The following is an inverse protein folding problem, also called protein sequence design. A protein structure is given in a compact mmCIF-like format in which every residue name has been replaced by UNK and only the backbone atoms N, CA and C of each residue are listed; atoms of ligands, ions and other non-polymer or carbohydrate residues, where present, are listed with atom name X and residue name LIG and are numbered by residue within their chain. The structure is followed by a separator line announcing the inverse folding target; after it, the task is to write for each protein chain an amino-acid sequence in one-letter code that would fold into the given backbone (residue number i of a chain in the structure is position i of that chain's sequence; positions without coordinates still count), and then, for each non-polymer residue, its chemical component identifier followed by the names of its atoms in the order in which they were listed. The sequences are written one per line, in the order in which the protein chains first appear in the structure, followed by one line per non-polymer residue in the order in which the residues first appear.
data_IF_560734795400
#
_entry.id   IF_560734795400
#
_cell.length_a   1.000
_cell.length_b   1.000
_cell.length_c   1.000
_cell.angle_alpha   90.00
_cell.angle_beta   90.00
_cell.angle_gamma   90.00
#
_symmetry.space_group_name_H-M   'P 1'
#
loop_
_entity.id
_entity.type
_entity.pdbx_description
1 polymer ?
#
# COMPACT_ATOMS: atom_id res chain seq x y z
N UNK A 1 44.07 -13.24 66.09
CA UNK A 1 43.43 -13.06 66.48
C UNK A 1 42.88 -12.33 64.99
N UNK A 2 42.30 -13.70 64.41
CA UNK A 2 41.46 -13.95 62.83
C UNK A 2 41.09 -12.41 62.33
N UNK A 3 41.61 -12.53 61.05
CA UNK A 3 41.08 -11.98 60.11
C UNK A 3 40.35 -12.53 59.26
N UNK A 4 39.16 -12.12 58.67
CA UNK A 4 37.83 -12.90 58.02
C UNK A 4 38.39 -11.67 56.10
N UNK A 5 39.10 -12.25 55.79
CA UNK A 5 39.41 -12.24 54.33
C UNK A 5 38.32 -12.56 53.38
N UNK A 6 37.33 -11.77 53.07
CA UNK A 6 36.69 -11.26 51.94
C UNK A 6 36.88 -11.39 50.84
N UNK A 7 36.14 -12.75 50.25
CA UNK A 7 36.49 -13.26 48.88
C UNK A 7 35.06 -12.13 48.30
N UNK A 8 35.05 -11.44 47.24
CA UNK A 8 34.75 -10.39 46.48
C UNK A 8 35.28 -11.56 45.33
N UNK A 9 33.92 -12.24 45.26
CA UNK A 9 33.14 -13.26 43.68
C UNK A 9 32.75 -11.85 42.41
N UNK A 10 33.49 -11.43 41.76
CA UNK A 10 33.30 -10.96 40.81
C UNK A 10 32.49 -11.48 39.55
N UNK A 11 30.99 -11.82 39.89
CA UNK A 11 30.58 -12.52 38.93
C UNK A 11 30.02 -11.95 37.83
N UNK A 12 30.78 -11.53 36.72
CA UNK A 12 30.93 -11.06 35.92
C UNK A 12 30.24 -11.86 34.19
N UNK A 13 28.97 -11.20 34.30
CA UNK A 13 27.82 -11.73 33.84
C UNK A 13 27.84 -11.27 32.12
N UNK A 14 28.36 -11.96 31.54
CA UNK A 14 28.55 -12.39 30.61
C UNK A 14 27.30 -12.32 29.99
N UNK A 15 26.41 -11.03 29.69
CA UNK A 15 25.39 -10.94 29.31
C UNK A 15 25.80 -11.09 27.29
N UNK A 16 25.49 -12.32 27.46
CA UNK A 16 25.72 -12.96 25.68
C UNK A 16 24.14 -12.70 25.35
N UNK A 17 24.42 -11.26 25.03
CA UNK A 17 22.78 -11.26 24.19
C UNK A 17 22.81 -11.65 22.68
N UNK A 18 22.26 -12.98 22.92
CA UNK A 18 21.56 -13.91 21.59
C UNK A 18 20.73 -13.40 20.99
N UNK A 19 21.46 -12.47 20.15
CA UNK A 19 20.63 -11.95 18.84
C UNK A 19 19.58 -12.83 18.88
N UNK A 20 18.76 -13.70 18.89
CA UNK A 20 17.72 -14.98 18.16
C UNK A 20 17.38 -13.82 17.26
N UNK A 21 18.27 -14.30 15.98
CA UNK A 21 17.76 -14.57 14.63
C UNK A 21 16.40 -15.39 14.85
N UNK A 22 15.60 -15.02 14.12
CA UNK A 22 14.32 -16.02 14.24
C UNK A 22 14.46 -16.26 13.19
N UNK A 23 15.76 -17.09 12.97
CA UNK A 23 15.78 -18.50 12.02
C UNK A 23 13.79 -19.12 12.04
N UNK A 24 13.18 -18.48 11.04
CA UNK A 24 11.83 -19.82 11.24
C UNK A 24 12.12 -20.57 10.68
N UNK A 25 12.41 -21.54 11.68
CA UNK A 25 13.01 -23.34 11.80
C UNK A 25 11.19 -23.39 10.69
N UNK A 26 11.66 -23.28 9.50
CA UNK A 26 10.78 -23.88 7.72
C UNK A 26 10.33 -24.94 8.87
N UNK A 27 9.13 -25.31 9.44
CA UNK A 27 8.38 -26.87 9.29
C UNK A 27 8.87 -27.57 8.47
N UNK A 28 9.38 -28.75 8.33
CA UNK A 28 9.70 -29.64 7.37
C UNK A 28 9.19 -29.71 6.08
N UNK A 29 7.54 -29.43 6.32
CA UNK A 29 6.87 -29.48 5.17
C UNK A 29 6.62 -28.46 4.14
N UNK A 30 6.65 -26.76 4.78
CA UNK A 30 6.40 -25.85 4.27
C UNK A 30 7.65 -25.48 3.36
N UNK A 31 6.61 -24.45 2.17
CA UNK A 31 7.64 -24.00 1.34
C UNK A 31 7.79 -22.48 1.85
N UNK A 32 9.11 -22.42 1.36
CA UNK A 32 9.93 -21.12 1.96
C UNK A 32 9.87 -20.35 0.70
N UNK A 33 8.94 -19.08 1.13
CA UNK A 33 8.77 -17.96 0.34
C UNK A 33 9.88 -17.20 -0.51
N UNK A 34 11.19 -17.19 0.08
CA UNK A 34 12.49 -16.60 0.57
C UNK A 34 13.14 -17.17 -1.01
N UNK A 35 12.96 -18.36 -1.23
CA UNK A 35 13.00 -19.25 -2.25
C UNK A 35 12.46 -18.97 -3.76
N UNK A 36 11.79 -18.48 -3.90
CA UNK A 36 10.92 -17.97 -5.09
C UNK A 36 11.55 -16.64 -5.46
N UNK A 37 12.04 -16.90 -6.80
CA UNK A 37 12.52 -15.72 -7.79
C UNK A 37 11.40 -15.84 -9.08
N UNK A 38 11.06 -14.30 -9.29
CA UNK A 38 10.46 -14.09 -11.14
C UNK A 38 10.94 -13.21 -11.78
N UNK A 39 10.85 -13.51 -13.10
CA UNK A 39 11.09 -12.17 -14.20
C UNK A 39 10.30 -11.62 -14.03
N UNK A 40 10.91 -10.43 -13.48
CA UNK A 40 9.56 -8.85 -13.66
C UNK A 40 9.01 -9.38 -15.00
N UNK A 41 9.34 -9.46 -15.82
CA UNK A 41 8.77 -9.37 -17.10
C UNK A 41 7.57 -10.38 -17.82
N UNK A 42 7.15 -11.31 -16.79
CA UNK A 42 6.59 -12.33 -16.47
C UNK A 42 5.32 -11.68 -15.68
N UNK A 43 5.49 -10.76 -15.19
CA UNK A 43 4.29 -10.20 -13.71
C UNK A 43 3.99 -9.30 -14.78
N UNK A 44 4.35 -8.18 -15.39
CA UNK A 44 4.22 -6.82 -15.49
C UNK A 44 4.36 -6.61 -17.00
N UNK A 45 3.47 -6.10 -17.80
CA UNK A 45 4.14 -5.85 -19.36
C UNK A 45 4.98 -4.93 -19.54
N UNK A 46 5.69 -5.05 -20.67
CA UNK A 46 6.97 -4.32 -21.39
C UNK A 46 6.92 -3.27 -20.97
N UNK A 47 5.79 -2.61 -21.33
CA UNK A 47 5.71 -1.20 -21.70
C UNK A 47 5.98 -0.38 -19.87
N UNK A 48 5.79 -1.14 -18.61
CA UNK A 48 6.04 -0.86 -17.43
C UNK A 48 7.38 -0.99 -16.52
N UNK A 49 8.10 -1.67 -17.40
CA UNK A 49 9.58 -2.09 -17.32
C UNK A 49 10.46 -0.91 -17.14
N UNK A 50 10.04 -0.35 -17.69
CA UNK A 50 10.98 1.07 -18.16
C UNK A 50 10.12 2.02 -18.58
N UNK A 51 10.54 3.31 -17.44
CA UNK A 51 10.23 4.46 -18.48
C UNK A 51 11.55 5.45 -18.73
N UNK A 52 10.87 6.86 -18.29
CA UNK A 52 11.73 7.85 -18.79
C UNK A 52 12.83 7.98 -17.35
N UNK A 53 12.42 7.99 -16.74
CA UNK A 53 12.92 7.91 -14.92
C UNK A 53 12.94 7.21 -14.12
N UNK A 54 12.56 5.76 -14.64
CA UNK A 54 12.88 4.60 -13.72
C UNK A 54 12.99 3.49 -14.45
N UNK A 55 13.23 2.40 -14.16
CA UNK A 55 13.86 0.46 -14.55
C UNK A 55 13.10 0.17 -13.81
N UNK A 56 12.76 -0.91 -13.82
CA UNK A 56 12.11 -2.25 -12.74
C UNK A 56 13.71 -3.54 -12.83
N UNK A 57 13.70 -3.63 -11.38
CA UNK A 57 14.93 -4.77 -11.39
C UNK A 57 14.33 -5.68 -12.53
N UNK A 58 15.20 -6.56 -12.80
CA UNK A 58 14.72 -7.75 -13.72
C UNK A 58 13.97 -8.60 -13.13
N UNK A 59 14.86 -8.74 -11.41
CA UNK A 59 14.30 -10.04 -11.15
C UNK A 59 13.06 -9.42 -9.67
N UNK A 60 12.28 -10.62 -9.28
CA UNK A 60 10.87 -10.45 -8.48
C UNK A 60 11.38 -11.47 -7.36
N UNK A 61 11.90 -10.31 -6.14
CA UNK A 61 11.03 -11.69 -5.24
C UNK A 61 10.20 -11.78 -4.53
N UNK A 62 9.56 -12.78 -3.66
CA UNK A 62 8.05 -12.95 -2.89
C UNK A 62 8.29 -12.84 -1.45
N UNK A 63 7.09 -12.01 -0.70
CA UNK A 63 7.35 -11.43 0.48
C UNK A 63 5.77 -11.70 1.09
N UNK A 64 5.66 -12.51 2.21
CA UNK A 64 3.90 -12.06 2.14
C UNK A 64 3.11 -12.12 0.97
N UNK A 65 3.47 -13.18 0.62
CA UNK A 65 2.26 -13.52 -0.67
C UNK A 65 2.30 -12.37 -1.95
N UNK A 66 2.93 -11.41 -1.39
CA UNK A 66 3.08 -10.17 -2.94
C UNK A 66 4.58 -10.37 -2.96
N UNK A 67 4.63 -10.00 -4.44
CA UNK A 67 5.73 -9.66 -5.76
C UNK A 67 6.51 -8.73 -4.84
N UNK A 68 7.50 -8.57 -4.46
CA UNK A 68 8.20 -7.52 -4.36
C UNK A 68 9.30 -6.63 -5.22
N UNK A 69 8.77 -5.56 -6.01
CA UNK A 69 9.33 -4.95 -7.28
C UNK A 69 10.20 -3.62 -6.45
N UNK A 70 11.95 -3.97 -7.20
CA UNK A 70 12.33 -3.20 -7.07
C UNK A 70 12.53 -1.94 -8.17
N UNK A 71 12.34 -0.49 -7.84
CA UNK A 71 12.32 0.18 -9.10
C UNK A 71 13.75 1.24 -9.15
N UNK A 72 14.62 1.35 -9.74
CA UNK A 72 15.58 2.06 -10.21
C UNK A 72 15.06 3.04 -10.62
N UNK A 73 15.30 5.04 -9.76
CA UNK A 73 14.84 5.77 -10.25
C UNK A 73 16.19 6.49 -10.72
N UNK A 74 15.89 7.52 -11.40
CA UNK A 74 17.21 8.50 -11.09
C UNK A 74 17.26 9.23 -10.10
N UNK A 75 16.55 8.95 -8.86
CA UNK A 75 16.50 9.59 -7.79
C UNK A 75 16.73 8.62 -6.13
N UNK A 76 17.01 7.44 -6.73
CA UNK A 76 17.15 6.57 -5.54
C UNK A 76 16.35 4.83 -6.04
N UNK A 77 16.29 4.65 -5.08
CA UNK A 77 15.45 2.50 -5.18
C UNK A 77 14.37 2.95 -4.22
N UNK A 78 13.00 2.65 -5.11
CA UNK A 78 12.04 2.31 -4.45
C UNK A 78 10.86 1.05 -4.48
N UNK A 79 10.84 0.53 -3.55
CA UNK A 79 9.91 -0.67 -3.51
C UNK A 79 8.79 -0.38 -3.32
N UNK A 80 8.09 -1.64 -3.97
CA UNK A 80 6.62 -1.74 -3.81
C UNK A 80 6.26 -3.08 -3.94
N UNK A 81 5.76 -3.38 -2.82
CA UNK A 81 4.92 -4.33 -1.96
C UNK A 81 3.53 -4.91 -2.85
N UNK A 82 3.95 -5.84 -3.65
CA UNK A 82 2.40 -5.83 -4.01
C UNK A 82 2.07 -5.24 -5.28
N UNK A 83 1.63 -5.63 -6.79
CA UNK A 83 1.02 -5.13 -8.10
C UNK A 83 0.03 -3.34 -7.74
N UNK A 84 -0.66 -3.76 -6.51
CA UNK A 84 -1.30 -2.19 -6.77
C UNK A 84 -0.33 -1.18 -6.07
N UNK A 85 0.79 -1.57 -5.15
CA UNK A 85 1.67 -0.70 -4.85
C UNK A 85 2.82 -0.18 -5.97
N UNK A 86 2.91 -0.99 -7.28
CA UNK A 86 3.75 -1.20 -8.10
C UNK A 86 3.02 0.39 -9.39
N UNK A 87 1.75 0.19 -9.07
CA UNK A 87 1.08 1.14 -9.60
C UNK A 87 0.94 2.54 -9.53
N UNK A 88 0.43 2.23 -8.00
CA UNK A 88 0.69 3.55 -7.50
C UNK A 88 2.32 4.77 -7.50
N UNK A 89 3.24 3.46 -7.21
CA UNK A 89 4.90 4.50 -7.89
C UNK A 89 5.14 4.79 -8.85
N UNK A 90 4.82 3.79 -10.18
CA UNK A 90 4.68 4.23 -11.41
C UNK A 90 3.81 5.48 -11.95
N UNK A 91 2.91 5.36 -11.74
CA UNK A 91 1.95 6.44 -11.49
C UNK A 91 1.93 7.94 -10.69
N UNK A 92 3.64 7.80 -9.30
CA UNK A 92 3.89 8.97 -9.07
C UNK A 92 4.94 9.28 -9.26
N UNK A 93 5.95 8.39 -10.71
CA UNK A 93 6.82 8.92 -11.31
C UNK A 93 6.63 9.38 -12.49
N UNK A 94 5.11 9.09 -12.64
CA UNK A 94 4.75 10.22 -14.17
C UNK A 94 4.61 11.47 -13.35
N UNK A 95 3.88 11.50 -12.25
CA UNK A 95 3.64 12.86 -11.47
C UNK A 95 5.08 13.81 -11.21
N UNK A 96 5.78 13.01 -11.10
CA UNK A 96 7.10 14.08 -10.14
C UNK A 96 7.78 14.75 -12.25
N UNK A 97 7.66 13.72 -13.06
CA UNK A 97 8.05 14.34 -14.05
C UNK A 97 6.87 15.16 -14.72
N UNK A 98 6.19 15.41 -14.88
CA UNK A 98 5.06 16.42 -15.36
C UNK A 98 5.00 17.74 -14.37
N UNK A 99 5.46 17.08 -12.81
CA UNK A 99 5.36 18.54 -11.86
C UNK A 99 6.69 19.40 -12.59
N UNK A 100 7.66 18.08 -13.40
CA UNK A 100 8.82 18.81 -13.56
C UNK A 100 8.85 19.83 -14.75
N UNK A 101 7.15 19.21 -15.87
CA UNK A 101 7.73 20.10 -17.07
C UNK A 101 6.95 21.06 -17.07
N UNK A 102 5.76 21.24 -16.00
CA UNK A 102 5.08 22.07 -15.95
C UNK A 102 5.18 23.47 -15.22
N UNK A 103 6.71 23.32 -14.42
CA UNK A 103 7.18 24.24 -13.77
C UNK A 103 7.54 25.34 -14.90
N UNK A 104 7.61 26.61 -14.44
CA UNK A 104 8.65 27.66 -15.11
C UNK A 104 10.22 27.70 -15.28
N UNK A 105 10.76 26.74 -14.21
CA UNK A 105 11.81 26.47 -13.71
C UNK A 105 11.98 25.06 -13.36
N UNK A 106 12.33 24.54 -14.56
CA UNK A 106 12.31 22.96 -15.02
C UNK A 106 14.01 22.42 -14.06
N UNK A 107 14.93 23.21 -14.03
CA UNK A 107 16.46 23.15 -13.70
C UNK A 107 16.36 23.42 -12.37
N UNK A 108 15.38 24.12 -11.91
CA UNK A 108 15.39 24.34 -10.17
C UNK A 108 14.85 23.14 -9.55
N UNK A 109 13.61 22.20 -10.06
CA UNK A 109 13.37 21.01 -9.73
C UNK A 109 14.00 20.01 -9.78
N UNK A 110 14.92 20.33 -10.97
CA UNK A 110 16.16 18.89 -11.06
C UNK A 110 17.25 19.25 -10.87
N UNK A 111 17.70 20.09 -10.13
CA UNK A 111 18.34 20.48 -8.95
C UNK A 111 17.88 19.86 -7.73
N UNK A 112 16.97 20.62 -7.39
CA UNK A 112 16.33 20.11 -5.78
C UNK A 112 16.45 18.36 -5.59
N UNK A 113 16.02 17.83 -7.29
CA UNK A 113 15.78 16.52 -7.12
C UNK A 113 17.03 16.08 -7.14
N UNK A 114 18.37 16.20 -7.58
CA UNK A 114 19.61 16.14 -7.64
C UNK A 114 20.02 16.23 -6.05
N UNK A 115 19.68 17.19 -5.34
CA UNK A 115 20.01 17.19 -3.79
C UNK A 115 19.85 16.19 -2.46
N UNK A 116 18.59 15.62 -3.47
CA UNK A 116 17.88 14.90 -2.83
C UNK A 116 18.42 13.02 -3.03
N UNK A 117 19.36 13.00 -3.72
CA UNK A 117 20.52 11.52 -4.25
C UNK A 117 21.50 12.11 -3.65
N UNK A 118 22.07 13.46 -3.97
CA UNK A 118 23.64 13.09 -3.22
C UNK A 118 23.92 13.07 -1.80
N UNK A 119 23.33 12.59 -0.93
CA UNK A 119 23.18 12.44 0.15
C UNK A 119 23.30 10.85 -0.15
N UNK A 120 24.62 10.40 0.50
CA UNK A 120 24.72 8.63 0.20
C UNK A 120 24.25 8.14 1.72
N UNK A 121 23.48 9.13 2.46
CA UNK A 121 22.82 8.44 3.85
C UNK A 121 21.72 8.43 3.24
N UNK A 122 20.38 9.16 2.25
CA UNK A 122 19.17 9.22 2.01
C UNK A 122 19.10 7.72 0.61
N UNK A 123 19.96 7.38 0.38
CA UNK A 123 19.60 6.52 -0.64
C UNK A 123 19.28 4.47 0.50
N UNK A 124 19.82 4.73 1.33
CA UNK A 124 19.91 3.54 2.66
C UNK A 124 18.94 3.75 3.21
N UNK A 125 18.68 5.20 3.99
CA UNK A 125 17.15 5.37 4.69
C UNK A 125 15.79 5.28 3.67
N UNK A 126 15.88 5.56 2.39
CA UNK A 126 14.78 4.87 1.42
C UNK A 126 14.59 3.52 1.48
N UNK A 127 15.37 2.59 1.66
CA UNK A 127 15.30 0.95 1.90
C UNK A 127 14.64 0.41 3.03
N UNK A 128 14.69 1.26 4.30
CA UNK A 128 14.57 0.65 5.91
C UNK A 128 13.70 1.09 6.28
N UNK A 129 12.89 3.01 6.00
CA UNK A 129 12.11 3.32 6.74
C UNK A 129 11.69 4.30 6.05
N UNK A 130 10.46 4.33 5.00
CA UNK A 130 9.85 5.20 4.38
C UNK A 130 9.33 6.53 5.08
N UNK A 131 8.75 5.99 6.24
CA UNK A 131 7.66 6.71 7.14
C UNK A 131 8.81 7.71 8.31
N UNK A 132 9.91 7.20 9.05
CA UNK A 132 10.72 7.99 9.64
C UNK A 132 11.74 8.49 9.13
N UNK A 133 12.39 8.06 7.79
CA UNK A 133 13.42 8.69 7.23
C UNK A 133 13.31 10.59 6.90
N UNK A 134 11.71 10.59 6.50
CA UNK A 134 11.45 11.77 6.03
C UNK A 134 11.40 13.05 7.42
N UNK A 135 11.52 12.20 8.17
CA UNK A 135 11.81 12.79 9.69
C UNK A 135 13.63 13.18 9.94
N UNK A 136 14.39 12.82 9.17
CA UNK A 136 16.18 12.54 9.75
C UNK A 136 16.35 13.05 8.10
N UNK A 137 16.38 14.28 8.20
CA UNK A 137 17.08 15.17 7.01
C UNK A 137 18.49 15.12 7.38
N UNK A 138 19.78 14.44 7.31
CA UNK A 138 20.76 14.86 7.44
C UNK A 138 21.31 16.00 7.38
N UNK A 139 22.18 16.19 8.30
CA UNK A 139 22.71 17.66 8.67
C UNK A 139 23.36 18.29 7.86
N UNK A 140 23.29 18.33 6.71
CA UNK A 140 24.13 18.22 5.52
C UNK A 140 23.83 18.87 4.34
N UNK A 141 22.11 18.61 4.26
CA UNK A 141 21.16 19.56 3.24
C UNK A 141 21.08 20.87 4.30
N UNK A 142 21.41 22.19 3.15
CA UNK A 142 21.21 23.32 4.06
C UNK A 142 20.25 23.74 4.86
N UNK A 143 20.37 24.83 5.66
CA UNK A 143 19.27 25.39 6.22
C UNK A 143 17.94 25.94 5.82
N UNK A 144 18.15 26.00 4.08
CA UNK A 144 16.79 25.88 3.68
C UNK A 144 16.04 25.19 3.34
N UNK A 145 16.23 23.69 3.62
CA UNK A 145 15.52 22.41 3.52
C UNK A 145 14.82 22.18 5.50
N UNK A 146 15.72 22.23 6.11
CA UNK A 146 15.02 22.38 7.53
C UNK A 146 14.29 23.73 8.25
N UNK A 147 14.26 24.73 7.33
CA UNK A 147 13.06 25.76 7.53
C UNK A 147 11.60 25.32 6.56
N UNK A 148 12.13 25.04 5.52
CA UNK A 148 10.82 24.12 4.69
C UNK A 148 10.14 23.20 5.46
N UNK A 149 11.01 22.58 6.09
CA UNK A 149 10.03 21.15 6.60
C UNK A 149 9.97 21.52 7.74
N UNK A 150 10.03 22.78 8.29
CA UNK A 150 9.62 22.96 9.95
C UNK A 150 8.13 22.33 10.26
N UNK A 151 7.87 22.14 11.13
CA UNK A 151 6.15 22.55 11.82
C UNK A 151 5.14 23.63 11.09
N UNK A 152 6.21 24.72 11.25
CA UNK A 152 5.32 25.97 11.08
C UNK A 152 4.76 26.44 10.00
N UNK A 153 5.61 26.04 8.88
CA UNK A 153 5.78 25.91 7.29
C UNK A 153 4.61 24.92 6.77
N UNK A 154 4.80 23.73 7.83
CA UNK A 154 3.55 22.58 7.30
C UNK A 154 2.47 22.90 7.36
N UNK A 155 1.86 23.68 8.69
CA UNK A 155 0.60 24.25 8.87
C UNK A 155 0.24 25.15 7.82
N UNK A 156 1.38 26.14 7.15
CA UNK A 156 0.52 27.57 6.04
C UNK A 156 0.85 26.51 4.64
N UNK A 157 1.69 25.37 4.35
CA UNK A 157 1.69 24.74 3.28
C UNK A 157 0.55 23.64 2.77
N UNK A 158 0.09 23.57 4.17
CA UNK A 158 -0.85 22.17 3.75
C UNK A 158 -2.07 22.30 2.67
N UNK A 159 -2.68 23.86 2.82
CA UNK A 159 -3.46 24.14 1.65
C UNK A 159 -3.24 23.85 0.11
N UNK A 160 -2.14 24.93 -0.28
CA UNK A 160 -1.22 25.24 -0.84
C UNK A 160 -0.37 23.50 -0.93
N UNK A 161 -0.34 23.01 -0.85
CA UNK A 161 0.63 21.45 -1.09
C UNK A 161 -0.48 20.43 -1.77
N UNK A 162 -2.13 20.93 -0.80
CA UNK A 162 -3.31 19.62 -1.40
C UNK A 162 -3.98 20.15 -2.79
N UNK A 163 -3.66 21.93 -3.03
CA UNK A 163 -4.06 22.00 -4.19
C UNK A 163 -2.99 21.64 -5.71
N UNK A 164 -2.18 21.96 -5.00
CA UNK A 164 -0.83 21.29 -6.28
C UNK A 164 -1.09 20.04 -6.39
N UNK A 165 -1.21 19.03 -5.23
CA UNK A 165 -1.30 17.50 -5.33
C UNK A 165 -2.86 17.19 -6.27
N UNK A 166 -3.74 17.96 -6.04
CA UNK A 166 -4.94 17.52 -6.67
C UNK A 166 -4.54 17.95 -8.44
N UNK A 167 -3.79 19.09 -8.64
CA UNK A 167 -3.64 19.77 -9.92
C UNK A 167 -2.47 18.72 -10.78
N UNK A 168 -1.64 18.13 -9.96
CA UNK A 168 -0.86 16.67 -10.32
C UNK A 168 -1.37 15.70 -10.55
N UNK A 169 -2.63 15.49 -9.98
CA UNK A 169 -3.84 13.82 -9.92
C UNK A 169 -2.87 13.12 -8.73
N UNK A 170 -2.02 13.69 -7.63
CA UNK A 170 -1.89 12.62 -6.43
C UNK A 170 -2.35 12.92 -5.41
N UNK A 171 -2.15 12.38 -4.41
CA UNK A 171 -2.41 11.84 -3.00
C UNK A 171 -1.31 13.16 -2.12
N UNK A 172 -2.13 13.88 -1.63
CA UNK A 172 -0.91 15.07 -1.15
C UNK A 172 -0.05 14.39 0.36
N UNK A 173 -0.70 13.24 0.95
CA UNK A 173 -0.42 12.85 1.79
C UNK A 173 0.70 11.27 1.18
N UNK A 174 0.77 11.41 0.14
CA UNK A 174 1.86 10.31 -0.66
C UNK A 174 2.70 9.69 0.56
N UNK A 175 2.79 8.40 0.42
CA UNK A 175 4.03 7.98 1.45
C UNK A 175 5.33 7.60 0.27
N UNK A 176 5.44 8.18 -1.01
CA UNK A 176 6.28 8.04 -1.56
C UNK A 176 7.81 9.77 -1.31
N UNK A 177 8.93 9.11 -1.09
CA UNK A 177 9.30 10.25 -0.01
C UNK A 177 10.24 11.18 -1.26
N UNK A 178 10.25 11.12 -2.56
CA UNK A 178 10.69 11.87 -3.51
C UNK A 178 9.41 12.76 -4.05
N UNK A 179 8.48 12.47 -4.13
CA UNK A 179 7.23 13.15 -4.54
C UNK A 179 6.48 13.86 -3.68
N UNK A 180 6.65 13.69 -2.39
CA UNK A 180 6.22 14.13 -1.00
C UNK A 180 7.36 15.68 -1.06
N UNK A 181 8.29 15.36 -0.82
CA UNK A 181 9.39 16.51 -1.08
C UNK A 181 9.25 17.19 -2.03
N UNK A 182 8.87 16.68 -3.17
CA UNK A 182 8.28 17.74 -4.47
C UNK A 182 7.42 18.49 -4.15
N UNK A 183 6.57 18.02 -3.39
CA UNK A 183 5.35 18.74 -3.18
C UNK A 183 5.54 19.68 -1.95
N UNK A 184 6.13 19.51 -1.22
CA UNK A 184 6.36 20.34 -0.31
C UNK A 184 7.08 21.49 -0.69
N UNK A 185 8.02 21.26 -1.27
CA UNK A 185 9.19 22.21 -2.18
C UNK A 185 8.69 22.93 -2.58
N UNK A 186 7.39 22.69 -3.67
CA UNK A 186 6.46 23.36 -4.97
C UNK A 186 5.40 24.43 -3.82
N UNK A 187 4.81 23.65 -2.82
CA UNK A 187 3.68 24.60 -2.33
C UNK A 187 4.47 25.86 -1.18
N UNK A 188 6.24 25.81 -1.14
CA UNK A 188 6.60 26.60 -0.16
C UNK A 188 6.70 28.23 -1.28
N UNK A 189 7.20 27.67 -2.48
CA UNK A 189 7.67 28.65 -3.67
C UNK A 189 6.26 28.86 -4.38
N UNK A 190 5.46 28.11 -4.74
CA UNK A 190 3.97 28.80 -4.85
C UNK A 190 3.46 29.62 -4.22
N UNK A 191 3.73 29.64 -3.37
CA UNK A 191 2.66 30.55 -2.15
C UNK A 191 1.80 31.46 -2.87
N UNK A 192 2.24 32.15 -4.02
CA UNK A 192 1.65 33.35 -4.55
C UNK A 192 1.24 33.29 -5.86
N UNK A 193 1.97 32.14 -6.83
CA UNK A 193 1.00 31.76 -7.98
C UNK A 193 1.25 31.11 -8.85
N UNK A 194 -0.15 30.09 -8.99
CA UNK A 194 -1.00 29.15 -9.43
C UNK A 194 0.51 28.47 -10.40
N UNK A 195 0.02 27.18 -10.40
CA UNK A 195 0.18 26.00 -11.50
C UNK A 195 -1.01 26.02 -12.57
N UNK A 196 -0.71 26.56 -13.81
CA UNK A 196 -1.71 26.85 -14.70
C UNK A 196 -1.56 25.20 -15.53
N UNK A 197 -2.26 24.11 -15.63
CA UNK A 197 -2.56 23.60 -16.68
C UNK A 197 -3.46 22.03 -16.02
N UNK A 198 -4.67 21.99 -16.93
CA UNK A 198 -4.97 21.08 -16.65
C UNK A 198 -5.03 19.53 -17.55
N UNK A 199 -3.92 18.71 -16.45
CA UNK A 199 -3.50 17.70 -17.84
C UNK A 199 -3.88 15.88 -17.12
N UNK A 200 -5.22 15.29 -17.66
CA UNK A 200 -5.40 14.01 -17.21
C UNK A 200 -4.76 13.26 -17.76
N UNK A 201 -3.51 12.54 -17.30
CA UNK A 201 -3.18 11.09 -18.29
C UNK A 201 -3.46 10.00 -17.34
N UNK A 202 -3.77 9.02 -17.82
CA UNK A 202 -4.31 7.73 -16.91
C UNK A 202 -3.68 6.87 -17.80
N UNK A 203 -2.68 6.14 -17.02
CA UNK A 203 -1.21 5.28 -17.29
C UNK A 203 -2.49 4.23 -16.85
N UNK A 204 -3.08 3.61 -17.32
CA UNK A 204 -3.42 2.23 -17.74
C UNK A 204 -2.84 1.43 -18.17
N UNK A 205 -2.26 0.24 -16.91
CA UNK A 205 -2.08 -1.03 -16.85
C UNK A 205 -2.95 -1.57 -17.15
N UNK A 206 -3.13 -2.94 -18.22
CA UNK A 206 -3.88 -3.65 -18.64
C UNK A 206 -3.92 -4.59 -17.10
N UNK A 207 -5.26 -4.71 -16.66
CA UNK A 207 -5.47 -5.76 -15.74
C UNK A 207 -4.83 -5.43 -14.08
N UNK A 208 -4.58 -4.07 -13.84
CA UNK A 208 -4.54 -3.65 -12.85
C UNK A 208 -5.60 -2.03 -12.62
N UNK A 209 -6.36 -2.21 -12.46
CA UNK A 209 -7.39 -0.87 -12.17
C UNK A 209 -6.88 -0.67 -11.00
N UNK A 210 -6.38 0.53 -10.66
CA UNK A 210 -6.95 1.39 -9.80
C UNK A 210 -8.14 1.88 -9.64
N UNK A 211 -8.72 2.52 -8.40
CA UNK A 211 -9.73 3.38 -8.20
C UNK A 211 -9.60 4.40 -8.74
N UNK A 212 -10.13 4.93 -10.03
CA UNK A 212 -10.15 5.88 -10.54
C UNK A 212 -10.66 7.36 -9.42
N UNK A 213 -9.36 8.07 -9.09
CA UNK A 213 -9.88 9.51 -8.28
C UNK A 213 -11.05 10.21 -9.18
N UNK A 214 -12.14 10.64 -8.80
CA UNK A 214 -12.91 11.52 -9.63
C UNK A 214 -12.66 12.87 -9.46
N UNK A 215 -13.15 13.41 -10.53
CA UNK A 215 -12.98 14.74 -10.59
C UNK A 215 -13.39 15.64 -8.52
N UNK A 216 -14.63 15.30 -8.51
CA UNK A 216 -15.08 15.61 -7.03
C UNK A 216 -14.11 15.10 -6.09
N UNK A 217 -13.41 13.69 -6.04
CA UNK A 217 -12.66 14.04 -5.12
C UNK A 217 -11.25 14.71 -4.96
N UNK A 218 -10.73 15.12 -6.46
CA UNK A 218 -9.38 15.94 -6.32
C UNK A 218 -10.52 17.74 -5.83
N UNK A 219 -11.22 17.95 -5.96
CA UNK A 219 -12.03 19.05 -5.68
C UNK A 219 -12.19 19.03 -4.00
N UNK A 220 -12.56 17.64 -2.98
CA UNK A 220 -12.84 17.86 -2.13
C UNK A 220 -11.71 18.09 -1.24
N UNK A 221 -10.62 16.97 -2.06
CA UNK A 221 -9.32 16.94 -0.93
C UNK A 221 -7.91 18.69 -1.33
N UNK A 222 -8.57 19.39 -2.68
CA UNK A 222 -8.06 20.76 -3.00
C UNK A 222 -8.85 21.37 -1.93
N UNK A 223 -9.86 21.83 -1.66
CA UNK A 223 -10.54 22.73 -0.87
C UNK A 223 -10.87 22.18 0.48
N UNK A 224 -11.25 21.12 0.91
CA UNK A 224 -11.59 20.73 2.51
C UNK A 224 -10.27 20.59 3.05
N UNK A 225 -9.96 20.99 4.03
CA UNK A 225 -8.74 20.49 5.41
C UNK A 225 -9.26 18.68 5.25
N UNK A 226 -8.33 17.95 5.64
CA UNK A 226 -8.37 16.59 6.11
C UNK A 226 -9.07 16.71 7.55
N UNK A 227 -9.52 17.52 8.38
CA UNK A 227 -10.45 17.12 9.59
C UNK A 227 -11.91 17.72 8.91
N UNK A 228 -12.44 18.41 8.11
CA UNK A 228 -13.38 18.03 7.41
C UNK A 228 -14.01 17.08 6.43
N UNK A 229 -12.63 17.00 5.71
CA UNK A 229 -12.37 15.05 5.09
C UNK A 229 -12.96 14.51 5.98
N UNK A 230 -12.05 14.01 7.19
CA UNK A 230 -12.40 13.16 8.32
C UNK A 230 -13.69 13.12 8.75
N UNK A 231 -14.42 14.55 9.49
CA UNK A 231 -15.97 14.41 9.88
C UNK A 231 -16.66 14.12 8.80
N UNK A 232 -16.68 13.98 7.42
CA UNK A 232 -17.17 13.88 6.16
C UNK A 232 -17.47 12.46 6.08
N UNK A 233 -16.15 11.94 6.15
CA UNK A 233 -15.83 10.32 6.06
C UNK A 233 -17.02 9.45 7.31
N UNK A 234 -16.77 10.08 7.97
CA UNK A 234 -17.04 9.63 9.51
C UNK A 234 -18.47 9.63 9.21
N UNK A 235 -19.35 10.75 8.61
CA UNK A 235 -20.66 11.10 8.71
C UNK A 235 -21.46 9.94 7.50
N UNK A 236 -20.62 9.57 6.52
CA UNK A 236 -21.10 8.67 4.92
C UNK A 236 -21.03 7.73 5.72
N UNK A 237 -20.05 7.20 6.50
CA UNK A 237 -19.85 5.76 7.48
C UNK A 237 -21.53 5.12 8.38
N UNK A 238 -21.55 6.05 8.56
CA UNK A 238 -22.69 6.68 9.94
C UNK A 238 -23.91 5.82 8.61
N UNK A 239 -24.47 7.21 7.86
CA UNK A 239 -25.19 7.21 6.71
C UNK A 239 -25.77 5.57 6.14
N UNK A 240 -24.18 4.92 5.54
CA UNK A 240 -24.09 3.36 5.25
C UNK A 240 -24.47 2.08 6.49
N UNK A 241 -25.06 3.00 7.98
CA UNK A 241 -25.28 1.87 8.29
C UNK A 241 -23.75 1.37 9.40
N UNK A 242 -22.62 1.48 9.36
CA UNK A 242 -21.78 1.55 10.15
C UNK A 242 -22.05 2.00 11.55
N UNK A 243 -21.48 0.71 12.90
CA UNK A 243 -21.17 1.81 14.23
C UNK A 243 -20.37 3.02 13.99
N UNK A 244 -20.65 3.76 14.62
CA UNK A 244 -20.22 5.82 15.05
C UNK A 244 -19.09 5.20 16.00
N UNK A 245 -18.93 4.37 16.90
CA UNK A 245 -17.15 4.16 17.40
C UNK A 245 -16.13 3.66 16.52
N UNK A 246 -16.86 2.58 15.49
CA UNK A 246 -16.30 1.54 14.68
C UNK A 246 -15.94 2.61 13.20
N UNK A 247 -16.41 3.72 13.07
CA UNK A 247 -16.63 4.95 12.37
C UNK A 247 -15.37 5.63 12.65
N UNK A 248 -15.44 6.19 14.02
CA UNK A 248 -14.31 7.05 14.66
C UNK A 248 -13.33 6.49 14.59
N UNK A 249 -12.90 4.94 15.07
CA UNK A 249 -12.00 4.41 15.02
C UNK A 249 -11.08 4.36 13.40
N UNK A 250 -11.90 4.11 12.43
CA UNK A 250 -11.34 3.75 11.26
C UNK A 250 -10.80 4.92 10.63
N UNK A 251 -11.49 6.23 11.09
CA UNK A 251 -10.90 7.79 10.52
C UNK A 251 -9.32 8.30 11.56
N UNK A 252 -9.48 7.66 12.73
CA UNK A 252 -8.45 8.06 14.07
C UNK A 252 -7.26 7.42 13.80
N UNK A 253 -7.46 5.84 13.67
CA UNK A 253 -6.43 4.99 13.73
C UNK A 253 -6.29 3.90 12.56
N UNK A 254 -6.87 3.90 11.00
CA UNK A 254 -6.69 3.90 10.66
C UNK A 254 -5.00 4.37 10.03
N UNK A 255 -3.90 3.77 9.16
CA UNK A 255 -2.79 4.23 8.55
C UNK A 255 -3.07 4.49 6.82
N UNK A 256 -4.55 4.65 6.61
CA UNK A 256 -5.22 4.74 5.51
C UNK A 256 -4.39 6.34 4.99
N UNK A 257 -4.42 6.83 4.09
CA UNK A 257 -4.79 8.47 3.82
C UNK A 257 -5.69 8.80 4.05
N UNK A 258 -5.98 10.25 3.81
CA UNK A 258 -7.59 10.89 3.66
C UNK A 258 -8.19 10.44 2.16
N UNK A 259 -7.36 10.80 1.33
CA UNK A 259 -8.09 9.89 0.15
C UNK A 259 -8.17 8.32 0.17
N UNK A 260 -6.74 7.48 0.71
CA UNK A 260 -7.63 6.06 0.54
C UNK A 260 -9.04 5.92 1.32
N UNK A 261 -9.38 6.95 2.75
CA UNK A 261 -10.27 6.62 3.22
C UNK A 261 -11.29 6.89 2.51
N UNK A 262 -11.62 8.01 1.89
CA UNK A 262 -12.58 8.48 1.04
C UNK A 262 -13.15 7.25 -0.37
N UNK A 263 -11.68 6.82 -0.82
CA UNK A 263 -11.62 5.61 -1.65
C UNK A 263 -13.03 4.29 -0.95
N UNK A 264 -12.26 3.50 0.46
CA UNK A 264 -12.67 3.07 1.06
C UNK A 264 -14.32 3.24 0.95
N UNK A 265 -14.36 4.40 1.19
CA UNK A 265 -16.35 4.60 1.74
C UNK A 265 -16.57 4.31 0.45
N UNK A 266 -15.97 4.97 -0.58
CA UNK A 266 -17.23 5.30 -2.16
C UNK A 266 -17.17 3.59 -2.53
N UNK A 267 -16.22 2.56 -2.38
CA UNK A 267 -16.39 1.01 -2.04
C UNK A 267 -16.94 0.62 -1.87
N UNK A 268 -17.35 0.77 -0.50
CA UNK A 268 -17.89 0.12 0.70
C UNK A 268 -19.84 0.79 0.26
N UNK A 269 -19.75 1.83 -0.21
CA UNK A 269 -21.60 2.04 -0.54
C UNK A 269 -22.24 1.27 -1.75
N UNK A 270 -21.08 0.61 -2.51
CA UNK A 270 -21.52 -0.09 -3.63
C UNK A 270 -22.23 -1.37 -2.91
N UNK A 271 -21.14 -1.68 -1.66
CA UNK A 271 -21.82 -3.00 -0.85
C UNK A 271 -22.69 -2.70 0.04
N UNK A 272 -23.51 -1.70 -0.23
CA UNK A 272 -24.66 -1.67 1.18
C UNK A 272 -25.64 -2.68 1.44
N UNK A 273 -25.81 -2.81 2.10
CA UNK A 273 -27.26 -4.54 2.68
C UNK A 273 -26.50 -5.47 1.92
N UNK A 274 -25.20 -5.79 2.15
CA UNK A 274 -24.84 -7.04 2.34
C UNK A 274 -23.86 -7.60 3.46
N UNK A 275 -24.67 -8.71 3.66
CA UNK A 275 -24.16 -9.08 5.20
C UNK A 275 -22.54 -9.47 5.20
N UNK A 276 -22.25 -8.85 6.71
CA UNK A 276 -20.57 -8.85 6.76
C UNK A 276 -19.34 -7.66 6.47
N UNK A 277 -20.71 -7.01 5.64
CA UNK A 277 -19.56 -5.42 5.00
C UNK A 277 -19.26 -5.07 6.39
N UNK A 278 -19.60 -4.79 7.41
CA UNK A 278 -19.02 -4.02 8.67
C UNK A 278 -17.59 -4.73 9.22
N UNK A 279 -17.30 -6.41 8.70
CA UNK A 279 -15.81 -6.91 8.94
C UNK A 279 -14.83 -5.87 7.75
N UNK A 280 -15.51 -5.91 6.70
CA UNK A 280 -14.47 -4.79 5.97
C UNK A 280 -13.80 -3.53 6.62
N UNK A 281 -15.03 -2.79 7.22
CA UNK A 281 -14.60 -1.44 7.54
C UNK A 281 -13.66 -1.77 9.25
N UNK A 282 -14.01 -2.93 9.57
CA UNK A 282 -12.64 -3.46 10.83
C UNK A 282 -11.53 -3.31 10.84
N UNK A 283 -11.65 -4.21 9.23
CA UNK A 283 -9.82 -4.80 8.95
C UNK A 283 -9.48 -3.10 8.41
N UNK A 284 -10.57 -2.29 7.70
CA UNK A 284 -9.75 -0.78 6.83
C UNK A 284 -9.04 -0.42 8.30
N UNK A 285 -9.38 -0.51 9.22
CA UNK A 285 -8.96 -0.08 11.06
C UNK A 285 -7.55 -0.27 11.46
N UNK A 286 -7.83 -1.58 10.99
CA UNK A 286 -6.23 -2.58 11.05
C UNK A 286 -4.94 -1.99 10.10
N UNK A 287 -4.86 -1.64 9.32
CA UNK A 287 -4.19 -1.12 8.37
C UNK A 287 -3.12 -0.09 8.26
N UNK A 288 -2.08 -0.26 8.91
CA UNK A 288 -0.93 0.34 9.17
C UNK A 288 -0.09 0.88 8.31
N UNK A 289 0.24 0.30 7.00
CA UNK A 289 1.06 0.02 5.82
C UNK A 289 0.44 0.75 4.64
N UNK A 290 0.73 1.44 4.31
CA UNK A 290 0.48 1.90 2.50
C UNK A 290 0.51 0.83 1.83
N UNK A 291 1.29 -0.30 1.56
CA UNK A 291 0.79 -1.47 0.68
C UNK A 291 -0.50 -2.26 1.51
N UNK A 292 -0.32 -2.27 2.19
CA UNK A 292 -1.61 -3.03 2.96
C UNK A 292 -2.94 -1.98 2.60
N UNK A 293 -2.37 -0.94 2.71
CA UNK A 293 -3.74 -0.27 2.35
C UNK A 293 -4.17 -0.27 0.86
N UNK A 294 -3.31 -0.30 -0.16
CA UNK A 294 -3.50 -0.37 -1.37
C UNK A 294 -3.85 -2.07 -1.66
N UNK A 295 -3.57 -2.98 -1.31
CA UNK A 295 -4.24 -4.31 -1.53
C UNK A 295 -5.38 -4.35 -1.26
N UNK A 296 -5.85 -3.99 0.38
CA UNK A 296 -7.11 -4.22 0.53
C UNK A 296 -7.89 -2.91 -0.26
N UNK A 297 -7.81 -1.60 -0.45
CA UNK A 297 -8.53 -1.02 -1.81
C UNK A 297 -8.47 -1.98 -3.07
N UNK A 298 -7.68 -2.81 -3.88
CA UNK A 298 -7.90 -3.77 -4.55
C UNK A 298 -8.92 -4.98 -4.49
N UNK A 299 -9.05 -5.16 -3.13
CA UNK A 299 -9.67 -6.34 -2.90
C UNK A 299 -10.79 -6.12 -2.79
N UNK A 300 -11.72 -4.49 -2.23
CA UNK A 300 -13.00 -4.08 -2.11
C UNK A 300 -13.41 -3.63 -3.69
N UNK A 301 -12.09 -3.42 -4.59
CA UNK A 301 -12.66 -2.91 -6.38
C UNK A 301 -12.73 -4.65 -7.08
N UNK A 302 -12.56 -5.62 -6.08
CA UNK A 302 -12.36 -6.81 -6.76
C UNK A 302 -13.88 -7.15 -6.26
N UNK A 303 -14.07 -6.70 -5.08
CA UNK A 303 -15.56 -7.48 -4.48
C UNK A 303 -16.75 -6.46 -5.29
N UNK A 304 -16.60 -5.13 -5.20
CA UNK A 304 -17.40 -4.53 -5.84
C UNK A 304 -17.48 -5.46 -7.47
N UNK A 305 -16.87 -5.39 -8.52
CA UNK A 305 -16.70 -5.60 -9.10
C UNK A 305 -17.44 -7.34 -9.87
N UNK A 306 -17.16 -8.30 -8.49
CA UNK A 306 -18.11 -9.43 -8.37
C UNK A 306 -19.47 -9.23 -8.31
N UNK A 307 -19.74 -8.03 -7.15
CA UNK A 307 -21.15 -7.65 -6.70
C UNK A 307 -22.01 -7.33 -7.90
N UNK A 308 -20.98 -6.06 -9.08
CA UNK A 308 -21.70 -5.50 -9.86
C UNK A 308 -22.46 -7.30 -11.02
N UNK A 309 -21.93 -8.24 -10.90
CA UNK A 309 -21.67 -9.00 -11.92
C UNK A 309 -22.79 -10.27 -11.40
N UNK A 310 -23.10 -10.80 -9.84
CA UNK A 310 -23.55 -11.81 -9.71
C UNK A 310 -23.72 -11.12 -7.73
N UNK A 311 -23.85 -10.45 -7.63
CA UNK A 311 -24.68 -9.48 -6.75
C UNK A 311 -24.09 -10.13 -5.25
N UNK A 312 -23.13 -9.92 -4.95
CA UNK A 312 -22.61 -10.23 -3.20
C UNK A 312 -23.92 -10.40 -2.26
N UNK A 313 -24.16 -11.00 -1.44
CA UNK A 313 -24.92 -11.06 -0.52
C UNK A 313 -24.44 -11.30 0.69
N UNK A 314 -23.40 -12.14 1.27
CA UNK A 314 -22.81 -12.41 2.60
C UNK A 314 -21.28 -11.81 2.48
N UNK A 315 -20.72 -11.70 3.29
CA UNK A 315 -19.08 -11.60 3.12
C UNK A 315 -18.33 -12.16 4.33
N UNK A 316 -17.49 -12.83 4.24
CA UNK A 316 -17.20 -13.58 5.71
C UNK A 316 -15.55 -13.07 5.76
N UNK A 317 -14.95 -12.24 6.86
CA UNK A 317 -13.87 -12.09 6.88
C UNK A 317 -12.39 -12.54 7.15
N UNK A 318 -11.81 -13.22 6.54
CA UNK A 318 -11.14 -14.37 6.44
C UNK A 318 -8.97 -13.61 5.96
N UNK A 319 -7.85 -14.25 5.82
CA UNK A 319 -6.78 -13.99 4.98
C UNK A 319 -7.57 -13.28 3.59
N UNK A 320 -7.93 -14.51 3.09
CA UNK A 320 -8.71 -13.87 1.68
C UNK A 320 -10.52 -14.12 2.20
N UNK A 321 -11.11 -12.83 1.99
CA UNK A 321 -12.26 -12.91 1.99
C UNK A 321 -13.16 -13.96 1.13
N UNK A 322 -13.90 -14.67 1.67
CA UNK A 322 -14.76 -15.69 1.47
C UNK A 322 -16.14 -14.81 0.63
N UNK A 323 -16.85 -14.71 -0.22
CA UNK A 323 -17.59 -14.12 -0.40
C UNK A 323 -19.08 -15.28 -1.15
N UNK A 324 -20.24 -15.21 -0.52
CA UNK A 324 -21.56 -15.39 -0.96
C UNK A 324 -22.39 -14.95 -2.06
N UNK A 325 -22.19 -15.46 -3.56
CA UNK A 325 -23.37 -14.51 -4.44
C UNK A 325 -24.60 -14.94 -4.41
N UNK A 326 -25.41 -14.50 -4.62
CA UNK A 326 -27.16 -14.43 -4.93
C UNK A 326 -27.61 -15.85 -5.54
N UNK A 327 -27.14 -16.88 -6.31
CA UNK A 327 -26.87 -17.92 -6.64
C UNK A 327 -26.91 -18.97 -5.45
N UNK A 328 -25.96 -18.78 -4.56
CA UNK A 328 -25.34 -19.37 -3.29
C UNK A 328 -24.03 -19.86 -3.33
N UNK A 329 -23.59 -19.81 -4.88
CA UNK A 329 -22.00 -19.90 -5.48
C UNK A 329 -21.19 -19.24 -4.30
N UNK A 330 -19.87 -20.01 -3.73
CA UNK A 330 -19.03 -19.37 -2.68
C UNK A 330 -17.50 -19.27 -3.64
N UNK A 331 -16.84 -17.70 -3.00
CA UNK A 331 -16.07 -17.37 -3.94
C UNK A 331 -14.91 -16.65 -2.78
N UNK A 332 -13.34 -17.07 -3.22
CA UNK A 332 -12.52 -16.89 -2.20
C UNK A 332 -12.07 -15.56 -3.05
N UNK A 333 -11.91 -14.07 -2.36
CA UNK A 333 -11.00 -13.45 -2.80
C UNK A 333 -9.93 -12.82 -2.52
N UNK A 334 -8.95 -13.44 -3.93
CA UNK A 334 -7.80 -13.32 -3.32
C UNK A 334 -6.75 -12.43 -4.16
N UNK A 335 -6.16 -11.60 -3.56
CA UNK A 335 -5.38 -10.45 -3.91
C UNK A 335 -3.94 -10.43 -4.00
N UNK A 336 -3.60 -11.80 -3.41
CA UNK A 336 -1.89 -12.32 -3.74
C UNK A 336 -1.87 -12.62 -4.56
N UNK A 337 -0.08 -12.14 -4.80
CA UNK A 337 0.44 -12.06 -6.33
C UNK A 337 0.74 -13.66 -6.40
N UNK A 338 1.26 -14.41 -5.37
CA UNK A 338 1.82 -15.78 -5.28
C UNK A 338 1.38 -16.35 -3.97
N UNK A 339 0.65 -17.79 -3.94
CA UNK A 339 0.49 -18.58 -2.59
C UNK A 339 1.67 -19.79 -3.05
N UNK A 340 2.20 -19.41 -1.82
CA UNK A 340 2.93 -20.64 -1.36
C UNK A 340 1.98 -21.88 -0.18
N UNK A 341 2.61 -22.97 -0.42
CA UNK A 341 2.12 -23.71 0.41
C UNK A 341 2.78 -23.40 2.20
N UNK A 342 2.54 -22.42 2.60
CA UNK A 342 2.70 -21.92 4.51
C UNK A 342 1.88 -22.17 5.38
N UNK A 343 2.47 -22.02 6.40
CA UNK A 343 1.40 -21.59 7.14
C UNK A 343 0.50 -20.41 7.54
N UNK A 344 0.80 -19.64 6.94
CA UNK A 344 -0.57 -18.33 6.66
C UNK A 344 -1.59 -19.05 5.37
N UNK A 345 -1.41 -19.85 4.41
CA UNK A 345 -2.50 -20.50 4.06
C UNK A 345 -2.49 -21.82 4.38
N UNK A 346 -2.15 -22.60 5.67
CA UNK A 346 -2.42 -23.50 6.15
C UNK A 346 -3.66 -23.06 7.29
N UNK A 347 -3.21 -22.03 7.81
CA UNK A 347 -4.41 -21.32 8.99
C UNK A 347 -6.06 -21.02 8.06
N UNK A 348 -5.22 -20.27 6.93
CA UNK A 348 -6.24 -19.82 5.70
C UNK A 348 -7.44 -20.62 6.05
N UNK A 349 -6.90 -22.50 5.21
CA UNK A 349 -7.60 -23.16 4.65
C UNK A 349 -8.59 -24.32 5.78
N UNK A 350 -7.96 -24.20 7.00
CA UNK A 350 -8.45 -24.31 8.11
C UNK A 350 -9.49 -23.34 8.70
N UNK A 351 -9.34 -22.09 8.18
CA UNK A 351 -10.78 -21.13 9.07
C UNK A 351 -11.63 -21.31 7.74
N UNK A 352 -11.05 -21.48 6.57
CA UNK A 352 -12.28 -21.60 5.01
C UNK A 352 -12.85 -23.27 5.14
N UNK A 353 -12.05 -24.29 5.54
CA UNK A 353 -13.46 -25.53 5.93
C UNK A 353 -14.37 -25.13 6.62
N UNK A 354 -14.15 -24.43 7.84
CA UNK A 354 -14.90 -24.66 8.86
C UNK A 354 -16.17 -23.48 8.65
N UNK A 355 -16.33 -22.62 7.83
CA UNK A 355 -17.39 -21.61 7.16
C UNK A 355 -17.77 -21.99 5.64
N UNK A 356 -17.36 -23.09 5.02
CA UNK A 356 -17.62 -23.30 3.87
C UNK A 356 -19.12 -24.39 3.84
N UNK A 357 -20.03 -23.64 3.14
CA UNK A 357 -20.79 -24.27 2.67
C UNK A 357 -21.35 -25.16 2.06
N UNK A 358 -20.98 -25.58 1.16
CA UNK A 358 -20.65 -25.90 0.17
C UNK A 358 -19.54 -26.29 -0.72
N UNK A 359 -19.31 -27.64 -0.63
CA UNK A 359 -17.83 -28.45 -1.11
C UNK A 359 -17.14 -28.25 -1.96
N UNK A 360 -17.33 -26.53 -2.71
CA UNK A 360 -16.21 -26.21 -3.44
C UNK A 360 -16.60 -24.65 -3.55
N UNK A 361 -15.55 -23.76 -3.79
CA UNK A 361 -15.70 -22.08 -3.66
C UNK A 361 -14.47 -21.99 -5.06
N UNK A 362 -14.70 -21.14 -5.84
CA UNK A 362 -13.79 -20.70 -6.81
C UNK A 362 -13.04 -19.56 -6.22
N UNK A 363 -11.83 -19.72 -6.44
CA UNK A 363 -10.44 -19.04 -6.18
C UNK A 363 -10.61 -17.64 -7.61
N UNK A 364 -11.56 -16.48 -6.69
CA UNK A 364 -11.10 -15.06 -8.15
C UNK A 364 -10.19 -14.13 -7.33
N UNK A 365 -9.20 -13.90 -8.11
CA UNK A 365 -8.30 -13.09 -8.54
C UNK A 365 -7.02 -13.64 -9.35
N UNK A 366 -6.05 -12.45 -9.63
CA UNK A 366 -4.85 -12.84 -10.78
C UNK A 366 -3.65 -13.36 -10.06
N UNK A 367 -4.04 -14.24 -8.80
CA UNK A 367 -2.84 -15.02 -7.98
C UNK A 367 -2.33 -16.27 -9.20
N UNK A 368 -1.11 -16.32 -8.90
CA UNK A 368 -0.36 -17.94 -8.71
C UNK A 368 -0.23 -18.56 -7.70
N UNK A 369 -0.07 -20.11 -8.13
CA UNK A 369 -0.25 -20.81 -6.87
C UNK A 369 1.46 -21.69 -7.44
N UNK A 370 1.61 -22.21 -6.19
CA UNK A 370 2.91 -23.37 -6.19
C UNK A 370 2.16 -24.86 -6.46
N UNK A 371 2.63 -25.81 -6.79
CA UNK A 371 2.08 -26.87 -7.07
C UNK A 371 1.29 -27.72 -5.77
N UNK A 372 2.17 -27.30 -4.64
CA UNK A 372 1.91 -27.46 -3.10
C UNK A 372 0.85 -26.92 -2.62
N UNK A 373 0.78 -25.43 -3.01
CA UNK A 373 -0.24 -24.47 -2.40
C UNK A 373 -1.60 -25.05 -3.35
N UNK A 374 -1.96 -25.54 -4.45
CA UNK A 374 -2.91 -25.80 -5.14
C UNK A 374 -3.14 -26.98 -4.87
N UNK A 375 -2.25 -27.93 -4.71
CA UNK A 375 -3.08 -29.23 -3.32
C UNK A 375 -3.89 -28.77 -2.49
N UNK A 376 -3.35 -28.12 -1.49
CA UNK A 376 -3.87 -27.52 -0.39
C UNK A 376 -5.02 -27.20 -0.18
N UNK A 377 -5.22 -26.12 -1.07
CA UNK A 377 -6.56 -25.02 -1.82
C UNK A 377 -7.74 -26.61 -2.08
N UNK A 378 -6.79 -27.39 -3.55
CA UNK A 378 -7.86 -28.18 -3.73
C UNK A 378 -8.54 -29.17 -2.24
N UNK A 379 -7.83 -29.79 -1.92
CA UNK A 379 -8.20 -29.99 -0.78
C UNK A 379 -8.98 -29.88 0.46
N UNK A 380 -9.33 -28.73 0.30
CA UNK A 380 -10.46 -27.91 1.08
C UNK A 380 -11.46 -27.85 -0.09
N UNK A 381 -11.35 -28.06 -1.56
CA UNK A 381 -12.65 -27.69 -2.32
C UNK A 381 -12.60 -26.14 -3.07
N UNK A 382 -11.50 -25.50 -3.08
CA UNK A 382 -11.04 -24.20 -3.38
C UNK A 382 -10.09 -24.53 -4.54
N UNK A 383 -10.92 -24.06 -5.96
CA UNK A 383 -10.52 -24.02 -7.10
C UNK A 383 -10.21 -22.89 -7.87
N UNK A 384 -9.04 -22.60 -8.55
CA UNK A 384 -9.07 -21.76 -9.63
C UNK A 384 -9.74 -22.02 -10.77
N UNK A 385 -10.60 -20.98 -10.84
CA UNK A 385 -10.94 -20.82 -12.24
C UNK A 385 -10.20 -20.45 -13.17
N UNK A 386 -10.08 -21.16 -14.54
CA UNK A 386 -9.36 -20.77 -15.79
C UNK A 386 -9.33 -19.18 -15.76
N UNK A 387 -8.06 -18.15 -15.92
CA UNK A 387 -8.88 -16.90 -16.07
C UNK A 387 -8.91 -16.66 -17.73
N UNK A 388 -9.90 -16.30 -17.77
CA UNK A 388 -10.39 -15.99 -19.25
C UNK A 388 -8.95 -15.55 -20.01
N UNK A 389 -8.40 -15.96 -21.03
CA UNK A 389 -7.29 -15.78 -21.56
C UNK A 389 -7.56 -14.18 -22.16
N UNK A 390 -6.47 -13.10 -21.67
CA UNK A 390 -6.82 -12.29 -22.18
C UNK A 390 -6.90 -11.51 -24.02
N UNK A 391 -7.65 -12.03 -24.47
CA UNK A 391 -7.61 -12.41 -26.10
C UNK A 391 -7.13 -10.22 -26.48
#
# INVERSE_FOLDING_TARGET
MTGIRCCVLVLTLCVVQSAVLKQSVADPGFEDESTFRFHTSELVPREAIKGPNYELDPETSLHDGRFVFRIRTTWGVLVAHGKPMLVLRLREMDTIERARKMNREPQLIGSFLNTLVDSRKGAELLLTDPVGSVLRVPAGIGKGLNELLSPANRKSGGEVRRRVAAQLDCDPETTNPILSALLDWIAVRQGVGGVAGKVGLHLVLPGLALIPTTAQFKEQLADESPAELNIRIERELVELGFDPKLCQKFVRESGLTTLQRMMVVEQLKSLRGVSGHNLLLRRGVTIEKTADAMNFLHELLLLNQIHTRQQVVDVIDLKYPLVTVENGQQLVVCTAGYLVDDQPLHKFTTSCRAVLKQPAADLHGSVRLSDKARATLDGIGVRRLPTPESN
#
